data_IF_476406205158
#
_entry.id   IF_476406205158
#
_cell.length_a   1.000
_cell.length_b   1.000
_cell.length_c   1.000
_cell.angle_alpha   90.00
_cell.angle_beta   90.00
_cell.angle_gamma   90.00
#
_symmetry.space_group_name_H-M   'P 1'
#
loop_
_entity.id
_entity.type
_entity.pdbx_description
1 polymer ?
#
# COMPACT_ATOMS: atom_id res chain seq x y z
N UNK A 1 2.89 -17.18 16.07
CA UNK A 1 3.92 -17.36 17.23
C UNK A 1 4.37 -16.10 17.67
N UNK A 2 4.37 -15.69 19.40
CA UNK A 2 4.57 -14.44 19.57
C UNK A 2 5.62 -13.80 19.82
N UNK A 3 5.29 -12.74 19.20
CA UNK A 3 6.95 -11.97 18.75
C UNK A 3 8.27 -11.44 19.82
N UNK A 4 7.74 -11.83 21.11
CA UNK A 4 8.06 -12.33 22.09
C UNK A 4 9.05 -13.15 22.06
N UNK A 5 8.60 -14.62 21.92
CA UNK A 5 9.26 -15.45 21.70
C UNK A 5 9.86 -15.85 20.68
N UNK A 6 9.48 -15.11 19.28
CA UNK A 6 10.52 -15.09 18.32
C UNK A 6 11.64 -14.37 19.12
N UNK A 7 11.78 -13.38 19.35
CA UNK A 7 13.13 -12.39 19.79
C UNK A 7 13.78 -13.15 20.95
N UNK A 8 12.99 -13.65 21.63
CA UNK A 8 13.91 -14.77 22.41
C UNK A 8 14.62 -15.64 21.79
N UNK A 9 14.24 -16.48 21.00
CA UNK A 9 14.74 -17.56 20.20
C UNK A 9 15.79 -17.13 19.08
N UNK A 10 15.68 -15.77 19.23
CA UNK A 10 16.85 -15.28 18.08
C UNK A 10 18.14 -15.18 18.92
N UNK A 11 17.86 -14.35 20.39
CA UNK A 11 18.61 -14.19 21.19
C UNK A 11 19.54 -15.57 21.95
N UNK A 12 18.83 -16.51 21.78
CA UNK A 12 19.14 -17.47 22.63
C UNK A 12 19.94 -18.07 21.27
N UNK A 13 20.08 -18.05 19.75
CA UNK A 13 20.18 -18.60 18.73
C UNK A 13 21.84 -17.84 18.81
N UNK A 14 21.80 -16.57 18.77
CA UNK A 14 22.58 -15.20 18.82
C UNK A 14 23.61 -15.88 19.37
N UNK A 15 23.04 -16.24 20.71
CA UNK A 15 23.77 -16.58 22.35
C UNK A 15 24.85 -17.29 21.99
N UNK A 16 24.26 -18.74 21.26
CA UNK A 16 24.50 -19.74 21.34
C UNK A 16 25.62 -19.99 19.93
N UNK A 17 25.29 -19.03 19.17
CA UNK A 17 26.22 -18.85 18.34
C UNK A 17 27.71 -18.35 18.46
N UNK A 18 27.51 -17.19 19.38
CA UNK A 18 28.40 -16.56 19.96
C UNK A 18 29.01 -17.37 20.72
N UNK A 19 28.87 -18.03 21.89
CA UNK A 19 29.35 -18.78 22.66
C UNK A 19 30.09 -19.99 21.75
N UNK A 20 29.58 -21.00 21.10
CA UNK A 20 30.46 -21.68 19.75
C UNK A 20 31.44 -21.00 19.44
N UNK A 21 31.19 -19.46 18.66
CA UNK A 21 32.77 -18.90 17.74
C UNK A 21 33.30 -18.77 18.77
N UNK A 22 33.37 -18.20 19.46
CA UNK A 22 34.07 -17.56 20.82
C UNK A 22 34.94 -18.78 21.74
N UNK A 23 34.28 -19.75 21.80
CA UNK A 23 34.59 -20.43 22.75
C UNK A 23 35.02 -21.91 22.39
N UNK A 24 34.72 -22.26 21.07
CA UNK A 24 34.96 -23.82 20.44
C UNK A 24 36.58 -23.67 20.47
N UNK A 25 37.53 -22.55 20.28
CA UNK A 25 38.98 -23.16 20.46
C UNK A 25 39.57 -23.47 22.03
N UNK A 26 38.53 -23.00 23.14
CA UNK A 26 39.18 -23.05 24.35
C UNK A 26 38.87 -24.86 24.67
N UNK A 27 37.73 -25.43 24.28
CA UNK A 27 37.90 -27.03 23.95
C UNK A 27 38.32 -27.52 23.08
N UNK A 28 38.76 -27.37 21.68
CA UNK A 28 38.83 -27.87 20.33
C UNK A 28 40.85 -28.09 20.44
N UNK A 29 41.35 -27.07 20.79
CA UNK A 29 42.67 -26.77 20.70
C UNK A 29 43.43 -26.90 21.57
N UNK A 30 43.56 -25.53 22.09
CA UNK A 30 44.54 -25.11 23.79
C UNK A 30 44.08 -24.20 23.91
N UNK A 31 44.61 -24.06 25.15
CA UNK A 31 43.66 -22.91 26.53
C UNK A 31 44.66 -21.63 25.92
N UNK A 32 46.01 -21.82 25.30
CA UNK A 32 47.13 -20.97 24.85
C UNK A 32 46.41 -20.46 23.77
N UNK A 33 45.70 -21.03 22.65
CA UNK A 33 45.64 -20.73 21.49
C UNK A 33 43.79 -19.79 21.61
N UNK A 34 42.75 -20.05 22.49
CA UNK A 34 42.13 -19.64 23.08
C UNK A 34 42.69 -18.03 23.14
N UNK A 35 43.30 -17.72 24.40
CA UNK A 35 44.17 -16.35 25.05
C UNK A 35 44.82 -15.81 23.57
N UNK A 36 45.15 -16.13 22.68
CA UNK A 36 45.64 -15.86 21.42
C UNK A 36 44.38 -15.07 20.77
N UNK A 37 43.73 -16.19 20.65
CA UNK A 37 42.27 -16.10 19.26
C UNK A 37 41.56 -14.28 19.63
N UNK A 38 41.26 -14.79 21.46
CA UNK A 38 41.00 -13.41 21.96
C UNK A 38 41.61 -11.90 22.13
N UNK A 39 42.67 -12.14 21.96
CA UNK A 39 43.78 -11.22 21.86
C UNK A 39 43.47 -10.43 20.20
N UNK A 40 43.32 -11.63 19.33
CA UNK A 40 43.24 -10.96 17.86
C UNK A 40 42.16 -10.23 17.37
N UNK A 41 40.90 -11.34 17.66
CA UNK A 41 40.04 -10.94 17.07
C UNK A 41 38.55 -10.10 18.11
N UNK A 42 39.10 -9.72 19.19
CA UNK A 42 37.99 -9.06 20.31
C UNK A 42 37.25 -8.31 19.58
N UNK A 43 37.89 -7.50 18.30
CA UNK A 43 36.83 -6.55 17.62
C UNK A 43 35.82 -7.01 17.11
N UNK A 44 35.65 -8.41 16.49
CA UNK A 44 34.42 -9.02 16.31
C UNK A 44 33.52 -9.26 17.17
N UNK A 45 34.04 -10.10 18.41
CA UNK A 45 33.31 -9.81 19.46
C UNK A 45 32.81 -8.87 19.88
N UNK A 46 33.23 -7.31 20.12
CA UNK A 46 32.61 -6.28 20.23
C UNK A 46 31.59 -5.88 19.09
N UNK A 47 31.72 -6.37 17.76
CA UNK A 47 31.21 -5.92 16.93
C UNK A 47 30.20 -6.42 16.60
N UNK A 48 29.90 -7.81 17.23
CA UNK A 48 28.90 -9.20 17.37
C UNK A 48 28.05 -8.22 18.76
N UNK A 49 28.19 -8.28 19.77
CA UNK A 49 28.02 -7.28 20.92
C UNK A 49 26.92 -6.18 20.78
N UNK A 50 27.64 -4.86 19.87
CA UNK A 50 27.13 -3.78 19.34
C UNK A 50 26.00 -4.01 18.19
N UNK A 51 25.86 -5.16 17.54
CA UNK A 51 24.89 -5.59 16.47
C UNK A 51 23.83 -6.11 17.34
N UNK A 52 24.13 -7.13 18.11
CA UNK A 52 22.73 -7.51 19.28
C UNK A 52 22.04 -6.56 19.71
N UNK A 53 23.26 -5.76 20.24
CA UNK A 53 22.27 -4.66 21.03
C UNK A 53 21.57 -3.33 20.40
N UNK A 54 21.95 -3.01 18.86
CA UNK A 54 21.28 -2.39 18.17
C UNK A 54 20.10 -2.87 17.92
N UNK A 55 19.76 -4.23 17.79
CA UNK A 55 19.01 -5.42 16.83
C UNK A 55 17.65 -4.94 18.54
N UNK A 56 18.33 -5.50 19.80
CA UNK A 56 17.23 -5.44 20.57
C UNK A 56 16.97 -4.07 20.91
N UNK A 57 17.68 -2.91 20.82
CA UNK A 57 17.12 -1.86 20.56
C UNK A 57 15.92 -1.18 19.95
N UNK A 58 16.15 -1.52 18.82
CA UNK A 58 15.18 -1.58 17.86
C UNK A 58 13.79 -2.28 18.28
N UNK A 59 13.85 -3.27 18.63
CA UNK A 59 12.73 -3.99 18.95
C UNK A 59 12.17 -3.41 20.16
N UNK A 60 12.70 -3.34 21.26
CA UNK A 60 12.92 -2.62 22.35
C UNK A 60 11.25 -0.92 22.18
N UNK A 61 12.55 -0.30 21.17
CA UNK A 61 11.36 1.16 20.73
C UNK A 61 10.35 0.58 19.63
N UNK A 62 10.04 -0.54 19.63
CA UNK A 62 8.62 -0.43 18.60
C UNK A 62 8.13 -1.78 19.50
N UNK A 63 8.31 -2.23 20.44
CA UNK A 63 7.89 -3.54 21.51
C UNK A 63 6.22 -2.92 21.67
N UNK A 64 5.26 -2.10 21.88
CA UNK A 64 4.51 -1.51 22.14
C UNK A 64 3.48 -1.77 20.48
N UNK A 65 4.12 -1.63 19.82
CA UNK A 65 3.30 -1.34 18.16
C UNK A 65 3.25 -2.99 18.13
N UNK A 66 4.51 -3.91 18.30
CA UNK A 66 4.58 -5.35 17.70
C UNK A 66 3.86 -5.83 18.60
N UNK A 67 3.18 -5.49 19.96
CA UNK A 67 2.85 -6.41 21.04
C UNK A 67 0.92 -5.94 20.73
N UNK A 68 0.59 -4.78 20.09
CA UNK A 68 -0.59 -4.61 19.74
C UNK A 68 -1.38 -5.69 18.45
N UNK A 69 0.14 -5.53 17.44
CA UNK A 69 -0.02 -6.17 16.44
C UNK A 69 -0.26 -7.61 16.60
N UNK A 70 0.16 -8.26 17.80
CA UNK A 70 0.39 -9.61 18.21
C UNK A 70 -1.15 -10.11 18.77
N UNK A 71 -1.43 -9.18 19.58
CA UNK A 71 -3.03 -9.61 20.01
C UNK A 71 -4.05 -8.45 19.09
N UNK A 72 -3.71 -8.35 17.86
CA UNK A 72 -4.75 -8.10 16.76
C UNK A 72 -5.99 -6.58 17.31
N UNK A 73 -4.65 -5.90 18.27
CA UNK A 73 -5.78 -5.03 18.55
C UNK A 73 -5.43 -3.51 18.26
N UNK A 74 -6.04 -3.49 17.05
CA UNK A 74 -6.21 -2.93 16.13
C UNK A 74 -6.52 -1.36 17.24
N UNK A 75 -7.55 -1.08 17.65
CA UNK A 75 -8.17 0.07 18.23
C UNK A 75 -6.60 0.80 19.29
N UNK A 76 -6.22 -0.37 19.82
CA UNK A 76 -5.19 0.38 20.65
C UNK A 76 -3.94 0.55 19.91
N UNK A 77 -3.68 -0.23 19.03
CA UNK A 77 -2.64 0.35 17.93
C UNK A 77 -3.02 1.53 17.26
N UNK A 78 -3.90 1.90 16.65
CA UNK A 78 -4.39 3.18 16.12
C UNK A 78 -4.39 4.29 17.19
N UNK A 79 -4.65 4.20 18.54
CA UNK A 79 -4.91 5.30 19.08
C UNK A 79 -3.43 5.52 19.63
N UNK A 80 -2.67 4.62 19.53
CA UNK A 80 -0.77 4.42 20.12
C UNK A 80 -0.96 5.36 18.79
N UNK A 81 -0.74 5.12 17.93
CA UNK A 81 -0.30 5.38 16.27
C UNK A 81 -0.17 7.52 16.45
N UNK A 82 -1.42 7.49 16.54
CA UNK A 82 -2.70 8.74 16.49
C UNK A 82 -1.40 9.47 17.44
N UNK A 83 -1.46 9.25 18.94
CA UNK A 83 -0.58 10.25 20.12
C UNK A 83 0.57 10.55 19.34
N UNK A 84 1.77 9.27 18.44
CA UNK A 84 2.68 9.40 17.69
C UNK A 84 2.88 10.76 16.36
N UNK A 85 1.29 10.73 15.48
CA UNK A 85 1.44 10.96 14.69
C UNK A 85 0.85 12.71 15.12
N UNK A 86 -0.22 12.83 15.97
CA UNK A 86 -0.31 14.07 16.00
C UNK A 86 -0.01 14.87 17.46
N UNK A 87 0.14 14.27 18.43
CA UNK A 87 0.95 14.86 19.54
C UNK A 87 2.84 14.98 19.38
N UNK A 88 3.19 13.91 18.88
CA UNK A 88 4.76 13.41 18.67
C UNK A 88 5.70 14.09 16.76
N UNK A 89 4.36 14.90 16.67
CA UNK A 89 4.62 15.53 14.98
C UNK A 89 5.53 14.25 14.12
N UNK A 90 5.61 12.86 14.52
CA UNK A 90 5.85 11.70 13.97
C UNK A 90 5.70 11.16 12.61
N UNK A 91 5.94 12.12 11.40
CA UNK A 91 5.40 12.00 10.76
C UNK A 91 5.97 10.87 9.38
N UNK A 92 6.80 9.72 9.94
CA UNK A 92 7.48 8.67 9.53
C UNK A 92 6.78 8.12 8.48
N UNK A 93 7.18 7.27 7.03
CA UNK A 93 6.37 6.70 6.08
C UNK A 93 5.22 5.72 6.78
N UNK A 94 5.98 4.48 7.72
CA UNK A 94 5.93 3.61 7.96
C UNK A 94 4.80 3.91 9.12
N UNK A 95 4.90 4.83 10.15
CA UNK A 95 4.56 5.08 11.38
C UNK A 95 2.75 6.08 10.11
N UNK A 96 2.63 6.35 9.45
CA UNK A 96 1.55 7.21 8.49
C UNK A 96 1.23 5.61 8.09
N UNK A 97 1.67 5.35 7.20
CA UNK A 97 0.98 4.09 6.42
C UNK A 97 0.22 2.40 7.38
N UNK A 98 0.67 3.12 8.13
CA UNK A 98 0.29 1.49 9.34
C UNK A 98 -1.07 2.43 9.93
N UNK A 99 -0.73 3.36 10.33
CA UNK A 99 -2.10 4.27 10.91
C UNK A 99 -3.37 4.20 10.14
N UNK A 100 -2.91 4.73 8.58
CA UNK A 100 -3.78 4.72 8.14
C UNK A 100 -4.77 3.44 7.89
N UNK A 101 -3.89 2.39 7.34
CA UNK A 101 -3.96 1.04 7.41
C UNK A 101 -4.74 0.17 8.07
N UNK A 102 -4.92 0.83 9.52
CA UNK A 102 -5.30 0.56 10.83
C UNK A 102 -6.44 1.04 10.69
N UNK A 103 -6.57 2.29 10.68
CA UNK A 103 -8.15 3.44 10.96
C UNK A 103 -8.52 2.72 9.49
N UNK A 104 -8.60 2.08 8.30
CA UNK A 104 -9.32 1.99 7.41
C UNK A 104 -9.85 0.59 7.85
N UNK A 105 -9.39 -0.39 8.31
CA UNK A 105 -9.69 -1.51 8.61
C UNK A 105 -10.78 -1.51 9.85
N UNK A 106 -10.31 -0.27 10.82
CA UNK A 106 -11.75 -0.20 11.80
C UNK A 106 -12.94 0.80 11.51
N UNK A 107 -12.84 1.04 10.03
CA UNK A 107 -13.77 1.94 9.57
C UNK A 107 -14.24 3.16 10.36
N UNK A 108 -12.62 3.98 10.68
CA UNK A 108 -12.89 5.20 11.52
C UNK A 108 -12.49 6.11 10.40
N UNK A 109 -13.35 6.80 9.59
CA UNK A 109 -13.27 7.33 8.20
C UNK A 109 -12.91 9.04 8.41
N UNK A 110 -13.31 9.62 10.13
CA UNK A 110 -13.29 10.57 10.44
C UNK A 110 -11.76 11.06 10.85
N UNK A 111 -11.45 9.63 11.44
CA UNK A 111 -9.55 9.87 11.61
C UNK A 111 -8.75 9.92 10.72
N UNK A 112 -8.86 9.12 9.46
CA UNK A 112 -8.83 9.25 8.45
C UNK A 112 -8.69 10.87 7.93
N UNK A 113 -9.67 11.60 8.04
CA UNK A 113 -9.42 12.79 7.10
C UNK A 113 -8.58 13.59 8.13
N UNK A 114 -9.09 13.28 9.43
CA UNK A 114 -8.09 14.39 10.47
C UNK A 114 -6.43 13.50 9.72
N UNK A 115 -5.90 12.68 10.11
CA UNK A 115 -4.90 12.53 9.20
C UNK A 115 -4.55 12.85 7.70
N UNK A 116 -5.36 13.12 6.59
CA UNK A 116 -5.42 13.52 5.59
C UNK A 116 -5.03 15.14 6.07
N UNK A 117 -5.87 15.79 7.03
CA UNK A 117 -5.78 17.46 6.91
C UNK A 117 -4.41 18.02 7.58
N UNK A 118 -3.70 17.07 8.47
CA UNK A 118 -2.64 16.65 8.71
C UNK A 118 -1.69 17.22 8.35
N UNK A 119 -1.75 16.11 7.61
CA UNK A 119 -0.24 15.63 6.96
C UNK A 119 -0.33 17.11 5.58
N UNK A 120 -1.27 17.04 5.08
CA UNK A 120 -1.25 18.32 4.11
C UNK A 120 -0.97 19.30 4.56
N UNK A 121 -0.93 20.02 5.56
CA UNK A 121 -0.69 21.03 6.33
C UNK A 121 0.74 20.76 6.80
N UNK A 122 1.24 19.75 7.34
CA UNK A 122 2.59 19.63 8.29
C UNK A 122 3.57 18.71 7.33
N UNK A 123 2.90 17.99 6.46
CA UNK A 123 3.89 17.72 5.79
C UNK A 123 3.47 17.01 4.13
N UNK A 124 3.64 18.18 3.60
CA UNK A 124 2.59 17.88 1.75
C UNK A 124 3.23 17.00 1.68
N UNK A 125 5.08 16.67 1.45
CA UNK A 125 5.42 15.37 0.89
C UNK A 125 4.79 14.25 0.85
N UNK A 126 4.77 14.46 2.38
CA UNK A 126 3.95 12.44 2.89
C UNK A 126 2.75 12.24 2.07
N UNK A 127 2.02 13.60 2.39
CA UNK A 127 0.26 13.41 2.11
C UNK A 127 0.57 13.12 0.86
N UNK A 128 1.42 13.52 -0.38
CA UNK A 128 1.13 13.57 -1.49
C UNK A 128 1.43 12.10 -2.11
N UNK A 129 2.59 11.30 -1.14
CA UNK A 129 2.99 9.25 -1.30
C UNK A 129 1.53 8.92 -0.68
N UNK A 130 0.86 9.34 0.10
CA UNK A 130 -0.42 8.92 0.58
C UNK A 130 -1.84 9.34 -0.12
N UNK A 131 -1.98 10.23 -0.64
CA UNK A 131 -2.64 10.62 -1.52
C UNK A 131 -3.77 9.65 -2.53
N UNK A 132 -3.44 8.59 -2.60
CA UNK A 132 -4.32 7.55 -3.48
C UNK A 132 -4.71 6.51 -2.37
N UNK A 133 -4.53 6.50 -1.14
CA UNK A 133 -4.81 5.87 -0.48
C UNK A 133 -6.06 6.53 0.17
N UNK A 134 -5.77 7.87 0.69
CA UNK A 134 -6.67 8.81 1.14
C UNK A 134 -8.09 8.42 0.50
N UNK A 135 -8.01 9.15 -0.96
CA UNK A 135 -8.85 8.62 -1.82
C UNK A 135 -9.89 7.86 -2.01
N UNK A 136 -9.10 6.86 -1.64
CA UNK A 136 -9.50 5.62 -1.76
C UNK A 136 -10.41 5.40 -0.79
N UNK A 137 -9.97 5.71 0.53
CA UNK A 137 -11.22 5.57 1.62
C UNK A 137 -11.90 6.92 1.81
N UNK A 138 -12.07 7.65 1.29
CA UNK A 138 -13.24 8.47 0.66
C UNK A 138 -13.93 7.78 -0.80
N UNK A 139 -13.74 7.47 -0.83
CA UNK A 139 -14.58 6.33 -1.92
C UNK A 139 -15.10 5.27 -0.92
N UNK A 140 -14.21 4.54 -0.04
CA UNK A 140 -15.42 3.75 0.62
C UNK A 140 -16.48 4.24 1.55
N UNK A 141 -16.02 5.21 2.30
CA UNK A 141 -17.00 6.26 3.04
C UNK A 141 -18.03 6.62 2.50
N UNK A 142 -17.95 6.59 0.50
CA UNK A 142 -19.21 6.97 0.17
C UNK A 142 -19.27 8.40 0.02
N UNK A 143 -17.91 8.99 0.40
CA UNK A 143 -17.96 10.51 0.13
C UNK A 143 -17.26 11.09 -1.34
N UNK A 144 -18.03 10.60 -2.25
CA UNK A 144 -17.92 10.73 -3.69
C UNK A 144 -17.81 12.10 -3.95
N UNK A 145 -17.99 12.95 -3.47
CA UNK A 145 -17.86 14.61 -3.72
C UNK A 145 -16.22 14.98 -2.77
N UNK A 146 -15.78 14.66 -2.37
CA UNK A 146 -14.79 14.84 -1.33
C UNK A 146 -13.84 14.17 -2.20
N UNK A 147 -13.55 12.74 -2.38
CA UNK A 147 -12.53 12.18 -3.64
C UNK A 147 -12.48 12.80 -4.95
N UNK A 148 -14.06 13.73 -5.43
CA UNK A 148 -13.31 14.43 -6.48
C UNK A 148 -13.23 15.79 -6.69
N UNK A 149 -13.25 16.67 -5.45
CA UNK A 149 -11.96 17.90 -4.91
C UNK A 149 -10.76 17.47 -4.47
N UNK A 150 -10.57 16.55 -3.88
CA UNK A 150 -9.20 16.16 -3.38
C UNK A 150 -8.37 15.81 -4.96
N UNK A 151 -8.80 14.88 -5.33
CA UNK A 151 -8.26 14.65 -6.69
C UNK A 151 -8.17 15.88 -7.97
N UNK A 152 -8.86 17.09 -7.69
CA UNK A 152 -8.99 17.86 -8.90
C UNK A 152 -7.72 18.55 -7.92
N UNK A 153 -7.52 19.04 -6.80
CA UNK A 153 -6.54 19.45 -6.17
C UNK A 153 -5.29 19.53 -6.53
N UNK A 154 -5.05 18.01 -6.12
CA UNK A 154 -3.81 17.44 -6.55
C UNK A 154 -3.34 17.20 -7.89
N UNK A 155 -4.23 16.81 -8.78
CA UNK A 155 -3.67 17.18 -10.44
C UNK A 155 -3.50 18.86 -10.85
N UNK A 156 -4.20 19.59 -10.59
CA UNK A 156 -3.50 21.06 -10.53
C UNK A 156 -2.07 21.47 -10.03
N UNK A 157 -1.83 20.67 -8.74
CA UNK A 157 -0.36 20.97 -8.47
C UNK A 157 0.85 20.17 -9.01
N UNK A 158 0.57 19.63 -10.18
CA UNK A 158 1.33 19.09 -11.20
C UNK A 158 2.66 18.38 -10.54
N UNK A 159 2.81 17.77 -9.65
CA UNK A 159 3.74 17.29 -8.68
C UNK A 159 3.87 16.31 -8.37
N UNK A 160 3.45 14.92 -9.34
CA UNK A 160 2.88 13.45 -9.45
C UNK A 160 3.44 12.52 -10.36
N UNK A 161 3.94 11.50 -10.64
CA UNK A 161 4.30 10.70 -11.01
C UNK A 161 3.09 10.33 -12.34
N UNK A 162 3.78 9.45 -13.04
CA UNK A 162 2.34 9.09 -14.12
C UNK A 162 1.12 7.96 -13.29
N UNK A 163 1.79 7.18 -12.54
CA UNK A 163 1.12 6.02 -12.29
C UNK A 163 0.27 6.40 -11.50
N UNK A 164 0.72 7.73 -10.35
CA UNK A 164 -0.07 8.33 -9.22
C UNK A 164 -1.44 8.98 -9.78
N UNK A 165 -1.08 9.67 -11.29
CA UNK A 165 -1.90 10.59 -11.63
C UNK A 165 -3.30 9.51 -12.59
N UNK A 166 -2.55 8.89 -13.07
CA UNK A 166 -3.50 7.25 -13.93
C UNK A 166 -4.51 7.08 -12.46
N UNK A 167 -3.95 6.58 -11.25
CA UNK A 167 -4.75 5.94 -10.16
C UNK A 167 -5.85 7.19 -9.70
N UNK A 168 -5.38 8.84 -9.52
CA UNK A 168 -5.94 9.59 -8.80
C UNK A 168 -7.25 10.12 -10.22
N UNK A 169 -6.88 10.00 -11.47
CA UNK A 169 -7.70 10.17 -12.64
C UNK A 169 -8.93 8.97 -12.39
N UNK A 170 -8.17 7.77 -12.47
CA UNK A 170 -9.48 6.31 -12.25
C UNK A 170 -10.80 6.54 -11.06
N UNK A 171 -9.63 7.51 -9.73
CA UNK A 171 -10.78 7.29 -8.85
C UNK A 171 -11.63 8.35 -8.75
N UNK A 172 -11.27 9.35 -10.17
CA UNK A 172 -12.65 10.55 -10.38
C UNK A 172 -13.90 9.73 -11.16
N UNK A 173 -13.07 9.06 -12.25
CA UNK A 173 -14.13 8.51 -12.75
C UNK A 173 -14.81 7.75 -12.02
N UNK A 174 -14.17 6.91 -11.10
CA UNK A 174 -15.06 6.01 -10.30
C UNK A 174 -16.13 6.40 -9.56
N UNK A 175 -15.56 7.41 -9.06
CA UNK A 175 -16.40 8.01 -7.63
C UNK A 175 -17.41 8.60 -8.74
N UNK A 176 -17.71 9.37 -10.24
CA UNK A 176 -18.48 9.82 -10.76
C UNK A 176 -18.98 8.71 -10.84
N UNK A 177 -18.84 7.44 -11.25
CA UNK A 177 -19.82 6.05 -11.73
C UNK A 177 -20.38 5.90 -10.60
N UNK A 178 -19.94 5.47 -9.56
CA UNK A 178 -20.65 5.64 -8.50
C UNK A 178 -21.98 6.21 -7.68
N UNK A 179 -21.31 7.47 -8.02
CA UNK A 179 -22.63 8.69 -7.84
C UNK A 179 -23.55 8.80 -8.78
N UNK A 180 -24.41 9.34 -8.83
CA UNK A 180 -25.88 9.67 -9.86
C UNK A 180 -25.08 9.86 -11.14
N UNK A 181 -24.04 10.67 -11.50
CA UNK A 181 -23.41 11.32 -12.93
C UNK A 181 -22.66 10.35 -13.62
N UNK A 182 -23.17 9.11 -13.77
CA UNK A 182 -22.44 7.91 -14.65
C UNK A 182 -22.23 8.48 -16.06
N UNK A 183 -22.76 9.50 -16.60
CA UNK A 183 -22.48 9.79 -17.77
C UNK A 183 -20.94 11.01 -17.76
N UNK A 184 -20.77 11.68 -17.22
CA UNK A 184 -19.75 12.11 -16.99
C UNK A 184 -18.30 11.68 -16.70
N UNK A 185 -18.66 10.12 -16.05
CA UNK A 185 -17.39 9.33 -15.64
C UNK A 185 -16.47 8.86 -16.70
N UNK A 186 -17.32 8.96 -18.30
CA UNK A 186 -16.51 8.94 -19.63
C UNK A 186 -15.27 9.71 -20.11
N UNK A 187 -15.66 11.35 -19.21
CA UNK A 187 -14.58 11.80 -19.70
C UNK A 187 -13.30 11.42 -19.02
N UNK A 188 -13.13 10.81 -17.84
CA UNK A 188 -12.47 10.31 -17.38
C UNK A 188 -11.31 8.82 -17.12
N UNK A 189 -12.55 7.71 -18.06
CA UNK A 189 -12.03 6.50 -18.11
C UNK A 189 -11.61 6.68 -19.46
N UNK A 190 -12.40 6.80 -20.26
CA UNK A 190 -11.64 6.56 -21.75
C UNK A 190 -10.48 6.85 -21.91
N UNK A 191 -9.79 7.92 -21.99
CA UNK A 191 -8.38 8.45 -21.62
C UNK A 191 -7.24 7.62 -20.86
N UNK A 192 -8.23 7.24 -20.02
CA UNK A 192 -6.79 6.11 -19.28
C UNK A 192 -6.96 4.83 -19.75
N UNK A 193 -8.55 4.19 -20.39
CA UNK A 193 -8.31 3.36 -21.17
C UNK A 193 -7.61 3.13 -22.75
N UNK A 194 -7.30 4.25 -23.21
CA UNK A 194 -6.30 4.72 -24.20
C UNK A 194 -4.55 4.39 -23.90
N UNK A 195 -4.61 5.42 -23.26
CA UNK A 195 -2.96 5.58 -22.99
C UNK A 195 -2.12 5.58 -21.02
N UNK A 196 -2.93 5.36 -20.57
CA UNK A 196 -2.17 4.98 -19.01
C UNK A 196 -1.00 3.96 -19.11
N UNK A 197 -0.37 4.14 -18.18
CA UNK A 197 0.91 3.46 -18.21
C UNK A 197 0.68 2.42 -17.20
N UNK A 198 -0.27 2.35 -15.89
CA UNK A 198 -0.76 1.05 -15.26
C UNK A 198 -1.55 0.30 -16.30
N UNK A 199 -0.75 -1.03 -16.20
CA UNK A 199 -2.07 -2.34 -16.53
C UNK A 199 -3.35 -2.49 -15.97
N UNK A 200 -3.42 -2.20 -14.69
CA UNK A 200 -4.81 -2.52 -14.06
C UNK A 200 -5.24 -1.33 -14.20
N UNK A 201 -5.24 -0.29 -13.98
CA UNK A 201 -5.47 1.42 -14.73
C UNK A 201 -6.46 0.86 -16.25
N UNK A 202 -6.08 0.72 -17.61
CA UNK A 202 -6.03 0.39 -18.01
C UNK A 202 -6.91 -0.49 -18.04
N UNK A 203 -6.84 -1.83 -17.70
CA UNK A 203 -8.06 -3.17 -18.05
C UNK A 203 -9.54 -2.57 -17.14
N UNK A 204 -9.03 -1.78 -15.84
CA UNK A 204 -10.50 -1.60 -14.87
C UNK A 204 -11.18 -0.24 -15.55
N UNK A 205 -10.41 1.01 -16.11
CA UNK A 205 -10.91 1.91 -17.28
C UNK A 205 -11.44 1.20 -18.40
N UNK A 206 -11.03 0.03 -19.07
CA UNK A 206 -12.28 -0.53 -20.62
C UNK A 206 -12.84 -1.28 -19.97
N UNK A 207 -13.22 -1.77 -19.06
CA UNK A 207 -13.94 -2.35 -18.22
C UNK A 207 -15.45 -1.47 -18.26
N UNK A 208 -14.76 -0.49 -17.13
CA UNK A 208 -15.86 0.43 -16.80
C UNK A 208 -16.33 0.54 -17.81
N UNK A 209 -15.67 1.69 -18.97
CA UNK A 209 -16.17 1.73 -20.18
C UNK A 209 -17.17 1.30 -21.48
N UNK A 210 -17.16 -0.65 -21.23
CA UNK A 210 -17.60 -1.51 -21.65
C UNK A 210 -19.00 -1.45 -20.86
N UNK A 211 -19.29 -1.70 -19.66
CA UNK A 211 -20.37 -1.09 -18.70
C UNK A 211 -21.10 -0.15 -18.80
N UNK A 212 -20.75 1.16 -18.96
CA UNK A 212 -21.43 2.19 -19.42
C UNK A 212 -22.06 1.95 -20.73
N UNK A 213 -21.61 1.28 -21.94
CA UNK A 213 -22.38 1.10 -23.13
C UNK A 213 -23.39 0.32 -22.81
N UNK A 214 -23.87 -0.55 -21.57
CA UNK A 214 -25.05 -1.08 -21.37
C UNK A 214 -25.73 -0.08 -20.39
N UNK A 215 -25.67 0.65 -20.40
CA UNK A 215 -26.57 2.07 -19.84
C UNK A 215 -27.73 2.84 -20.50
N UNK A 216 -29.22 2.02 -20.51
CA UNK A 216 -29.81 2.67 -21.09
C UNK A 216 -29.68 3.84 -21.71
N UNK A 217 -30.47 3.56 -23.15
CA UNK A 217 -30.14 4.88 -24.07
C UNK A 217 -30.99 6.39 -23.76
N UNK A 218 -31.50 6.14 -22.79
CA UNK A 218 -31.87 8.10 -22.02
C UNK A 218 -31.18 8.31 -21.66
N UNK A 219 -29.67 8.07 -21.06
CA UNK A 219 -28.61 9.07 -20.33
C UNK A 219 -27.58 9.97 -21.71
N UNK A 220 -27.73 10.61 -22.12
CA UNK A 220 -26.67 11.41 -23.21
C UNK A 220 -25.45 11.45 -22.48
N UNK A 221 -24.55 10.51 -23.47
CA UNK A 221 -23.16 9.89 -23.01
C UNK A 221 -22.66 11.69 -23.44
N UNK A 222 -21.10 12.05 -22.70
CA UNK A 222 -20.39 13.24 -23.56
C UNK A 222 -19.72 12.70 -24.77
N UNK A 223 -19.72 11.41 -24.79
CA UNK A 223 -18.37 10.56 -25.57
C UNK A 223 -19.43 9.63 -26.76
N UNK A 224 -19.24 9.83 -28.04
CA UNK A 224 -19.86 8.57 -28.51
C UNK A 224 -19.40 7.71 -27.94
N UNK A 225 -21.01 6.77 -28.45
CA UNK A 225 -20.91 4.89 -27.92
C UNK A 225 -19.50 4.47 -28.87
N UNK A 226 -19.17 4.90 -30.06
CA UNK A 226 -18.62 4.09 -30.69
C UNK A 226 -17.14 4.23 -30.44
N UNK A 227 -17.08 5.32 -29.99
CA UNK A 227 -15.57 6.02 -29.60
C UNK A 227 -15.33 5.19 -27.86
N UNK A 228 -16.82 5.16 -27.04
CA UNK A 228 -16.53 4.26 -26.27
C UNK A 228 -15.90 2.67 -25.88
N UNK A 229 -16.42 2.46 -27.38
CA UNK A 229 -16.09 1.01 -27.60
C UNK A 229 -14.79 0.73 -27.93
N UNK A 230 -14.57 1.72 -29.31
CA UNK A 230 -13.02 1.50 -29.38
C UNK A 230 -12.42 1.62 -28.36
N UNK A 231 -12.40 2.49 -27.66
CA UNK A 231 -11.07 2.91 -26.64
C UNK A 231 -11.20 1.39 -25.35
N UNK A 232 -12.36 0.75 -25.29
CA UNK A 232 -12.78 -0.43 -24.74
C UNK A 232 -11.77 -1.24 -24.96
N UNK A 233 -12.13 -1.55 -26.38
CA UNK A 233 -11.33 -2.59 -26.86
C UNK A 233 -10.01 -2.19 -27.03
N UNK A 234 -9.29 -1.10 -27.43
CA UNK A 234 -7.48 -0.93 -27.11
C UNK A 234 -7.46 -0.82 -26.07
N UNK A 235 -8.17 -0.73 -25.06
CA UNK A 235 -7.68 -1.37 -23.56
C UNK A 235 -7.41 -2.88 -23.79
N UNK A 236 -8.84 -3.56 -24.00
CA UNK A 236 -7.75 -5.28 -24.17
C UNK A 236 -7.32 -5.61 -24.79
N UNK A 237 -6.59 -4.74 -26.39
CA UNK A 237 -5.70 -5.69 -27.00
C UNK A 237 -4.30 -4.99 -26.31
N UNK A 238 -3.97 -3.91 -25.97
CA UNK A 238 -2.80 -3.87 -24.79
C UNK A 238 -2.61 -4.51 -23.86
N UNK A 239 -3.61 -5.09 -23.19
CA UNK A 239 -3.40 -6.40 -22.17
C UNK A 239 -3.16 -7.13 -22.53
N UNK A 240 -4.21 -7.92 -23.36
CA UNK A 240 -3.44 -9.29 -23.73
C UNK A 240 -2.58 -9.53 -24.92
N UNK A 241 -1.67 -8.04 -25.48
CA UNK A 241 -0.36 -8.19 -26.23
C UNK A 241 0.45 -8.55 -25.28
N UNK A 242 0.60 -7.98 -23.95
CA UNK A 242 1.53 -8.38 -22.38
C UNK A 242 1.36 -9.49 -21.81
N UNK A 243 0.30 -9.94 -21.40
CA UNK A 243 -0.42 -10.86 -20.39
C UNK A 243 -1.13 -11.93 -21.27
N UNK A 244 -0.72 -13.27 -20.58
CA UNK A 244 -1.57 -14.26 -20.86
C UNK A 244 -2.59 -14.21 -19.79
N UNK A 245 -3.36 -15.16 -18.89
CA UNK A 245 -4.29 -15.59 -18.48
C UNK A 245 -4.23 -15.91 -16.74
N UNK A 246 -3.12 -16.57 -16.78
CA UNK A 246 -2.03 -17.47 -16.10
C UNK A 246 -1.17 -16.05 -15.53
N UNK A 247 -0.49 -14.82 -16.39
CA UNK A 247 0.30 -14.04 -16.17
C UNK A 247 -0.38 -13.08 -15.58
N UNK A 248 -1.67 -12.77 -16.08
CA UNK A 248 -2.19 -11.54 -15.48
C UNK A 248 -2.65 -12.11 -13.99
N UNK A 249 -3.85 -13.04 -13.56
CA UNK A 249 -3.89 -13.51 -12.42
C UNK A 249 -2.37 -13.15 -11.34
N UNK A 250 -1.80 -14.36 -11.61
CA UNK A 250 -0.14 -13.73 -10.76
C UNK A 250 -0.22 -12.48 -10.44
N UNK A 251 0.46 -11.16 -11.72
CA UNK A 251 0.16 -10.02 -11.28
C UNK A 251 -0.88 -9.09 -10.43
N UNK A 252 -2.04 -9.99 -10.38
CA UNK A 252 -3.10 -9.10 -9.36
C UNK A 252 -3.12 -9.83 -8.17
N UNK A 253 -2.84 -11.35 -8.16
CA UNK A 253 -2.27 -11.67 -6.94
C UNK A 253 -1.31 -10.71 -6.01
N UNK A 254 -0.10 -10.16 -6.81
CA UNK A 254 0.85 -9.00 -6.43
C UNK A 254 0.21 -7.78 -6.00
N UNK A 255 -0.49 -7.86 -6.91
CA UNK A 255 -1.05 -5.93 -6.48
C UNK A 255 -2.43 -6.07 -5.76
N UNK A 256 -3.16 -6.91 -5.27
CA UNK A 256 -3.69 -7.38 -4.11
C UNK A 256 -3.32 -7.48 -3.00
N UNK A 257 -1.98 -7.16 -2.42
CA UNK A 257 -1.39 -6.79 -1.19
C UNK A 257 -1.48 -5.39 -0.86
N UNK A 258 -1.93 -4.47 -2.12
CA UNK A 258 -1.92 -3.11 -1.65
C UNK A 258 -3.28 -2.68 -1.56
N UNK A 259 -3.59 -1.65 0.16
CA UNK A 259 -5.26 -1.40 0.22
C UNK A 259 -5.75 -0.78 -0.95
N UNK A 260 -5.08 0.07 -1.77
CA UNK A 260 -6.06 0.03 -2.88
C UNK A 260 -7.05 -0.75 -3.94
N UNK A 261 -6.58 -2.23 -3.90
CA UNK A 261 -7.60 -3.37 -4.46
C UNK A 261 -8.62 -3.70 -3.53
N UNK A 262 -8.34 -3.70 -1.98
CA UNK A 262 -9.34 -3.80 -1.09
C UNK A 262 -10.44 -2.69 -1.12
N UNK A 263 -9.97 -1.57 -1.43
CA UNK A 263 -10.93 -0.18 -1.61
C UNK A 263 -11.90 -0.95 -2.53
N UNK A 264 -11.24 -1.08 -3.91
CA UNK A 264 -11.85 -1.95 -5.40
C UNK A 264 -12.71 -3.11 -5.14
N UNK A 265 -12.95 -4.18 -4.17
CA UNK A 265 -13.40 -4.84 -3.89
C UNK A 265 -13.67 -5.97 -5.21
N UNK A 266 -14.98 -6.05 -5.54
CA UNK A 266 -15.05 -7.39 -6.91
C UNK A 266 -14.70 -6.24 -7.98
N UNK A 267 -14.43 -5.45 -8.41
CA UNK A 267 -14.07 -4.92 -9.43
C UNK A 267 -13.08 -5.52 -10.46
N UNK A 268 -11.72 -5.94 -10.01
CA UNK A 268 -10.52 -6.26 -10.40
C UNK A 268 -11.03 -7.75 -11.36
N UNK A 269 -11.66 -8.66 -10.29
CA UNK A 269 -12.31 -9.61 -10.45
C UNK A 269 -13.30 -9.89 -11.80
N UNK A 270 -14.05 -8.59 -11.69
CA UNK A 270 -14.96 -8.37 -12.90
C UNK A 270 -14.28 -8.37 -14.44
N UNK A 271 -13.60 -7.00 -13.93
CA UNK A 271 -12.48 -6.91 -15.05
C UNK A 271 -11.84 -7.80 -15.99
N UNK A 272 -11.04 -8.81 -14.73
CA UNK A 272 -10.10 -10.03 -15.19
C UNK A 272 -11.00 -10.72 -15.91
N UNK A 273 -12.77 -11.13 -15.35
CA UNK A 273 -13.38 -11.81 -16.44
C UNK A 273 -13.63 -11.40 -17.57
N UNK A 274 -13.66 -9.99 -17.95
CA UNK A 274 -13.66 -9.56 -18.84
C UNK A 274 -12.91 -9.31 -20.01
N UNK A 275 -11.34 -9.12 -19.61
CA UNK A 275 -10.63 -9.51 -20.33
C UNK A 275 -10.21 -11.25 -20.90
N UNK A 276 -10.51 -11.83 -19.89
CA UNK A 276 -9.94 -13.46 -20.30
C UNK A 276 -11.53 -14.10 -20.10
N UNK A 277 -12.49 -14.21 -20.75
CA UNK A 277 -13.42 -14.87 -20.68
C UNK A 277 -13.16 -16.27 -20.60
N UNK A 278 -13.90 -17.01 -19.74
CA UNK A 278 -13.82 -18.81 -19.72
C UNK A 278 -14.69 -19.42 -21.14
#
# INVERSE_FOLDING_TARGET
MKFKLLCVLLNIVLFSAFLIVFFLPLFLVSPEYFIRFWQRNWGLALFFLVSVGILNMIFFKNWRILSYLEHEDWPALAQHLEQQVFYRKKTSKRTVRLLFESLVLLGDFDAVQKLSDTLQKENPSRYRETIRGFVGAAILNKNYRHARVCVTEALKEGDLDCITVDWLTFYRGLSRYLDSDKASSAYDLAPLARSSCDPLVTALSGYLCCSLLTVKTSVILPISRETLQADSQTARDRILSKFTSKKWYRYLDDACRDLEMIILGKLPDMASEWLFPN
#
